data_IF_530265744387
#
_entry.id   IF_530265744387
#
_cell.length_a   1.000
_cell.length_b   1.000
_cell.length_c   1.000
_cell.angle_alpha   90.00
_cell.angle_beta   90.00
_cell.angle_gamma   90.00
#
_symmetry.space_group_name_H-M   'P 1'
#
loop_
_entity.id
_entity.type
_entity.pdbx_description
1 polymer ?
2 non-polymer ?
3 non-polymer ?
4 water ?
#
# COMPACT_ATOMS: atom_id res chain seq x y z
N UNK A 8 12.36 -15.11 -21.31
CA UNK A 8 11.16 -15.92 -21.65
C UNK A 8 9.85 -15.13 -21.51
N UNK A 9 9.80 -14.17 -20.58
CA UNK A 9 8.69 -13.23 -20.57
C UNK A 9 8.79 -12.35 -21.82
N UNK A 10 7.65 -11.77 -22.18
CA UNK A 10 7.49 -10.93 -23.36
C UNK A 10 8.30 -9.64 -23.22
N UNK A 11 9.35 -9.50 -24.04
CA UNK A 11 10.21 -8.32 -24.02
C UNK A 11 9.74 -7.21 -24.95
N UNK A 12 8.66 -7.46 -25.68
CA UNK A 12 8.17 -6.53 -26.69
C UNK A 12 7.26 -5.49 -26.10
N UNK A 13 6.77 -4.59 -26.95
CA UNK A 13 5.81 -3.57 -26.56
C UNK A 13 4.51 -4.23 -26.12
N UNK A 14 4.00 -3.83 -24.96
CA UNK A 14 2.70 -4.31 -24.48
C UNK A 14 1.68 -3.20 -24.74
N UNK A 15 0.57 -3.54 -25.40
CA UNK A 15 -0.51 -2.58 -25.63
C UNK A 15 -1.85 -3.25 -25.72
N UNK A 16 -2.90 -2.46 -25.53
CA UNK A 16 -4.26 -2.95 -25.68
C UNK A 16 -5.00 -2.97 -24.37
N UNK A 17 -6.23 -3.46 -24.43
CA UNK A 17 -7.05 -3.44 -23.24
C UNK A 17 -6.54 -4.42 -22.18
N UNK A 18 -6.83 -4.06 -20.93
CA UNK A 18 -6.43 -4.84 -19.77
C UNK A 18 -7.63 -4.98 -18.83
N UNK A 19 -8.05 -6.21 -18.52
CA UNK A 19 -9.15 -6.33 -17.54
C UNK A 19 -8.81 -5.69 -16.19
N UNK A 20 -9.80 -5.16 -15.49
CA UNK A 20 -9.56 -4.59 -14.17
C UNK A 20 -9.30 -5.72 -13.17
N UNK A 21 -8.24 -5.58 -12.37
CA UNK A 21 -7.98 -6.53 -11.30
C UNK A 21 -8.85 -6.18 -10.10
N UNK A 22 -8.86 -7.06 -9.05
CA UNK A 22 -9.79 -6.82 -7.95
C UNK A 22 -9.66 -5.45 -7.29
N UNK A 23 -8.43 -5.05 -6.93
CA UNK A 23 -8.26 -3.77 -6.24
C UNK A 23 -8.63 -2.61 -7.15
N UNK A 24 -8.47 -2.78 -8.45
CA UNK A 24 -8.88 -1.75 -9.40
C UNK A 24 -10.40 -1.65 -9.49
N UNK A 25 -11.08 -2.78 -9.45
CA UNK A 25 -12.55 -2.80 -9.39
C UNK A 25 -13.04 -2.16 -8.09
N UNK A 26 -12.39 -2.48 -6.97
CA UNK A 26 -12.65 -1.80 -5.72
C UNK A 26 -12.56 -0.28 -5.91
N UNK A 27 -11.46 0.17 -6.49
CA UNK A 27 -11.22 1.60 -6.64
C UNK A 27 -12.32 2.31 -7.41
N UNK A 28 -12.69 1.78 -8.58
CA UNK A 28 -13.73 2.42 -9.38
C UNK A 28 -15.09 2.31 -8.72
N UNK A 29 -15.32 1.23 -7.99
CA UNK A 29 -16.54 1.05 -7.23
C UNK A 29 -16.78 2.11 -6.15
N UNK A 30 -15.70 2.71 -5.66
CA UNK A 30 -15.81 3.76 -4.65
C UNK A 30 -16.28 5.08 -5.26
N UNK A 31 -16.11 5.27 -6.57
CA UNK A 31 -16.51 6.53 -7.24
C UNK A 31 -16.03 7.75 -6.46
N UNK A 32 -14.73 7.76 -6.17
CA UNK A 32 -14.13 8.85 -5.39
C UNK A 32 -14.30 10.20 -6.07
N UNK A 33 -14.59 11.21 -5.27
CA UNK A 33 -14.49 12.59 -5.72
C UNK A 33 -13.05 12.84 -6.18
N UNK A 34 -12.87 13.53 -7.30
CA UNK A 34 -11.52 13.79 -7.80
C UNK A 34 -10.71 12.49 -7.96
N UNK A 35 -11.31 11.54 -8.65
CA UNK A 35 -10.75 10.20 -8.83
C UNK A 35 -9.37 10.21 -9.48
N UNK A 36 -9.09 11.23 -10.29
CA UNK A 36 -7.78 11.40 -10.86
C UNK A 36 -6.65 11.81 -9.94
N UNK A 37 -6.99 12.22 -8.70
CA UNK A 37 -6.03 12.59 -7.69
C UNK A 37 -6.06 11.52 -6.60
N UNK A 38 -5.32 10.46 -6.84
CA UNK A 38 -5.33 9.30 -5.94
C UNK A 38 -4.04 8.55 -6.26
N UNK A 39 -2.96 9.07 -5.70
CA UNK A 39 -1.61 8.83 -6.19
C UNK A 39 -0.68 8.23 -5.14
N UNK A 40 0.53 7.88 -5.59
CA UNK A 40 1.68 7.71 -4.72
C UNK A 40 2.76 8.61 -5.25
N UNK A 41 3.72 8.98 -4.40
CA UNK A 41 4.74 9.91 -4.82
C UNK A 41 6.02 9.83 -3.98
N UNK A 42 7.08 10.45 -4.49
CA UNK A 42 8.34 10.50 -3.78
C UNK A 42 9.14 11.68 -4.27
N UNK A 43 10.07 12.13 -3.43
CA UNK A 43 11.01 13.16 -3.82
C UNK A 43 12.39 12.62 -3.48
N UNK A 44 13.27 12.62 -4.48
CA UNK A 44 14.65 12.13 -4.33
C UNK A 44 15.59 13.31 -4.32
N UNK A 45 16.70 13.17 -3.62
CA UNK A 45 17.70 14.24 -3.51
C UNK A 45 19.07 13.74 -3.96
N UNK A 46 19.74 14.54 -4.79
CA UNK A 46 21.09 14.28 -5.26
C UNK A 46 21.94 15.52 -5.00
N UNK A 47 22.87 15.44 -4.03
CA UNK A 47 23.66 16.63 -3.72
C UNK A 47 24.48 17.20 -4.89
N UNK A 48 24.93 16.33 -5.80
CA UNK A 48 25.69 16.74 -6.98
C UNK A 48 24.84 17.50 -7.98
N UNK A 49 23.51 17.32 -7.89
CA UNK A 49 22.56 17.81 -8.87
C UNK A 49 22.15 16.72 -9.83
N UNK A 50 20.98 16.90 -10.45
CA UNK A 50 20.46 16.07 -11.51
C UNK A 50 20.52 16.85 -12.83
N UNK A 51 20.66 16.11 -13.93
CA UNK A 51 20.66 16.69 -15.27
C UNK A 51 19.32 16.43 -15.91
N UNK A 52 18.59 17.51 -16.31
CA UNK A 52 17.28 17.25 -16.91
C UNK A 52 17.32 16.37 -18.15
N UNK A 53 18.37 16.50 -18.96
CA UNK A 53 18.47 15.69 -20.17
C UNK A 53 18.65 14.21 -19.85
N UNK A 54 19.51 13.89 -18.89
CA UNK A 54 19.68 12.50 -18.45
C UNK A 54 18.39 11.97 -17.82
N UNK A 55 17.73 12.77 -16.98
CA UNK A 55 16.47 12.35 -16.37
C UNK A 55 15.45 11.98 -17.45
N UNK A 56 15.33 12.81 -18.47
CA UNK A 56 14.39 12.51 -19.54
C UNK A 56 14.77 11.24 -20.31
N UNK A 57 16.05 11.06 -20.60
CA UNK A 57 16.48 9.84 -21.29
C UNK A 57 16.14 8.60 -20.48
N UNK A 58 16.41 8.63 -19.17
CA UNK A 58 16.18 7.45 -18.33
C UNK A 58 14.69 7.22 -18.16
N UNK A 59 13.93 8.29 -17.91
CA UNK A 59 12.48 8.13 -17.75
C UNK A 59 11.83 7.63 -19.03
N UNK A 60 12.33 8.08 -20.18
CA UNK A 60 11.84 7.57 -21.46
C UNK A 60 11.98 6.06 -21.48
N UNK A 61 13.16 5.56 -21.13
CA UNK A 61 13.41 4.13 -21.14
C UNK A 61 12.56 3.39 -20.09
N UNK A 62 12.42 3.97 -18.91
CA UNK A 62 11.64 3.36 -17.84
C UNK A 62 10.19 3.16 -18.25
N UNK A 63 9.60 4.16 -18.89
CA UNK A 63 8.17 4.10 -19.22
C UNK A 63 7.93 3.29 -20.49
N UNK A 64 8.88 3.25 -21.40
CA UNK A 64 8.86 2.28 -22.48
C UNK A 64 8.92 0.83 -21.97
N UNK A 65 9.75 0.60 -20.95
CA UNK A 65 10.01 -0.72 -20.38
C UNK A 65 8.94 -1.27 -19.47
N UNK A 66 8.37 -0.39 -18.64
CA UNK A 66 7.41 -0.78 -17.63
C UNK A 66 6.04 -0.37 -18.15
N UNK A 67 5.50 -1.25 -18.96
CA UNK A 67 4.39 -0.89 -19.87
C UNK A 67 3.15 -0.33 -19.16
N UNK A 68 2.82 -0.85 -17.98
CA UNK A 68 1.59 -0.43 -17.29
C UNK A 68 1.57 1.06 -16.95
N UNK A 69 2.75 1.70 -16.88
CA UNK A 69 2.80 3.14 -16.63
C UNK A 69 2.17 3.96 -17.76
N UNK A 70 1.97 3.34 -18.90
CA UNK A 70 1.31 3.99 -20.06
C UNK A 70 -0.20 3.77 -20.12
N UNK A 71 -0.78 3.26 -19.05
CA UNK A 71 -2.20 2.99 -19.01
C UNK A 71 -3.03 4.27 -19.08
N UNK A 72 -4.21 4.15 -19.66
CA UNK A 72 -5.25 5.18 -19.57
C UNK A 72 -6.56 4.46 -19.24
N UNK A 73 -7.53 5.26 -18.78
CA UNK A 73 -8.84 4.77 -18.27
C UNK A 73 -9.97 5.64 -18.80
N UNK A 74 -10.93 5.01 -19.45
CA UNK A 74 -12.24 5.65 -19.73
C UNK A 74 -13.25 5.21 -18.65
N UNK A 75 -14.17 6.09 -18.21
CA UNK A 75 -15.19 5.66 -17.23
C UNK A 75 -16.56 6.33 -17.37
N UNK A 76 -16.89 6.77 -18.59
CA UNK A 76 -18.14 7.51 -18.78
C UNK A 76 -19.33 6.58 -18.52
N UNK A 77 -20.28 7.09 -17.73
CA UNK A 77 -21.47 6.32 -17.32
C UNK A 77 -21.13 5.00 -16.61
N UNK A 78 -19.94 4.93 -16.01
CA UNK A 78 -19.51 3.74 -15.28
C UNK A 78 -18.97 2.60 -16.13
N UNK A 79 -18.74 2.88 -17.42
CA UNK A 79 -18.17 1.90 -18.37
C UNK A 79 -16.65 2.01 -18.37
N UNK A 80 -15.97 1.43 -17.39
CA UNK A 80 -14.55 1.64 -17.26
C UNK A 80 -13.78 0.78 -18.26
N UNK A 81 -12.93 1.41 -19.08
CA UNK A 81 -12.04 0.69 -20.00
C UNK A 81 -10.59 1.04 -19.73
N UNK A 82 -9.82 0.03 -19.33
CA UNK A 82 -8.41 0.18 -18.99
C UNK A 82 -7.62 -0.25 -20.21
N UNK A 83 -6.81 0.67 -20.74
CA UNK A 83 -6.10 0.46 -21.98
C UNK A 83 -4.62 0.79 -21.83
N UNK A 84 -3.78 -0.15 -22.21
CA UNK A 84 -2.33 0.06 -22.15
C UNK A 84 -1.90 0.70 -23.48
N UNK A 85 -1.52 1.98 -23.47
CA UNK A 85 -1.05 2.63 -24.68
C UNK A 85 0.23 1.97 -25.14
N UNK A 86 0.46 2.02 -26.46
CA UNK A 86 1.77 1.67 -27.02
C UNK A 86 2.74 2.82 -26.84
N UNK A 87 3.75 2.89 -27.72
CA UNK A 87 4.75 3.92 -27.64
C UNK A 87 4.34 5.09 -28.54
N UNK A 88 5.07 6.19 -28.42
CA UNK A 88 4.93 7.33 -29.34
C UNK A 88 4.22 8.53 -28.76
N UNK A 89 3.42 8.33 -27.72
CA UNK A 89 2.65 9.42 -27.11
C UNK A 89 3.40 10.09 -25.97
N UNK A 90 2.65 10.79 -25.12
CA UNK A 90 3.24 11.46 -23.96
C UNK A 90 3.50 10.42 -22.86
N UNK A 91 4.76 10.15 -22.56
CA UNK A 91 5.08 9.08 -21.62
C UNK A 91 4.98 9.54 -20.17
N UNK A 92 5.25 10.83 -19.97
CA UNK A 92 5.19 11.46 -18.64
C UNK A 92 5.20 12.97 -18.90
N UNK A 93 4.76 13.75 -17.90
CA UNK A 93 4.88 15.18 -17.95
C UNK A 93 6.12 15.57 -17.16
N UNK A 94 6.98 16.38 -17.77
CA UNK A 94 8.24 16.74 -17.17
C UNK A 94 8.36 18.24 -17.02
N UNK A 95 8.77 18.68 -15.83
CA UNK A 95 9.01 20.08 -15.51
C UNK A 95 10.33 20.23 -14.81
N UNK A 96 11.03 21.33 -15.10
CA UNK A 96 12.30 21.62 -14.47
C UNK A 96 12.29 23.08 -13.99
N UNK A 97 12.73 23.30 -12.76
CA UNK A 97 12.66 24.60 -12.11
C UNK A 97 14.00 25.01 -11.56
N UNK A 98 14.36 26.25 -11.82
CA UNK A 98 15.56 26.82 -11.23
C UNK A 98 15.15 27.54 -9.95
N UNK A 99 15.44 26.95 -8.80
CA UNK A 99 15.06 27.56 -7.52
C UNK A 99 16.24 28.24 -6.82
N UNK A 100 17.33 28.47 -7.55
CA UNK A 100 18.58 28.97 -6.96
C UNK A 100 18.45 30.36 -6.33
N UNK A 101 17.48 31.16 -6.79
CA UNK A 101 17.26 32.49 -6.20
C UNK A 101 16.27 32.48 -5.02
N UNK A 102 15.62 31.35 -4.74
CA UNK A 102 14.51 31.37 -3.80
C UNK A 102 14.89 31.16 -2.34
N UNK A 103 14.42 32.05 -1.45
CA UNK A 103 14.68 31.88 -0.02
C UNK A 103 14.00 30.66 0.58
N UNK A 104 12.83 30.29 0.04
CA UNK A 104 12.01 29.23 0.63
C UNK A 104 11.75 28.13 -0.38
N UNK A 105 12.76 27.29 -0.57
CA UNK A 105 12.71 26.20 -1.53
C UNK A 105 11.60 25.22 -1.15
N UNK A 106 11.46 24.96 0.15
CA UNK A 106 10.44 24.04 0.64
C UNK A 106 9.02 24.45 0.19
N UNK A 107 8.71 25.73 0.32
CA UNK A 107 7.42 26.24 -0.13
C UNK A 107 7.20 26.04 -1.63
N UNK A 108 8.22 26.33 -2.44
CA UNK A 108 8.11 26.16 -3.88
C UNK A 108 7.82 24.69 -4.23
N UNK A 109 8.54 23.78 -3.58
CA UNK A 109 8.41 22.36 -3.87
C UNK A 109 7.03 21.86 -3.43
N UNK A 110 6.57 22.25 -2.25
CA UNK A 110 5.26 21.75 -1.82
C UNK A 110 4.16 22.31 -2.75
N UNK A 111 4.21 23.59 -3.11
CA UNK A 111 3.19 24.14 -3.99
C UNK A 111 3.14 23.41 -5.34
N UNK A 112 4.30 23.16 -5.93
CA UNK A 112 4.32 22.61 -7.28
C UNK A 112 3.98 21.13 -7.28
N UNK A 113 4.47 20.40 -6.30
CA UNK A 113 4.13 18.98 -6.19
C UNK A 113 2.64 18.85 -5.97
N UNK A 114 2.04 19.74 -5.21
CA UNK A 114 0.57 19.68 -5.03
C UNK A 114 -0.14 20.00 -6.35
N UNK A 115 0.34 21.02 -7.07
CA UNK A 115 -0.24 21.35 -8.38
C UNK A 115 -0.19 20.15 -9.33
N UNK A 116 0.95 19.49 -9.40
CA UNK A 116 1.14 18.37 -10.30
C UNK A 116 0.30 17.14 -9.87
N UNK A 117 0.23 16.89 -8.56
CA UNK A 117 -0.63 15.82 -8.05
C UNK A 117 -2.09 15.95 -8.51
N UNK A 118 -2.57 17.19 -8.65
CA UNK A 118 -3.93 17.48 -9.02
C UNK A 118 -4.16 17.52 -10.54
N UNK A 119 -3.14 17.17 -11.33
CA UNK A 119 -3.16 17.37 -12.79
C UNK A 119 -3.24 16.07 -13.61
N UNK A 120 -3.55 14.93 -12.99
CA UNK A 120 -3.58 13.66 -13.73
C UNK A 120 -4.79 13.65 -14.66
N UNK A 121 -4.53 13.30 -15.91
CA UNK A 121 -5.57 13.10 -16.93
C UNK A 121 -5.70 11.59 -17.12
N UNK A 122 -6.70 10.97 -16.48
CA UNK A 122 -6.85 9.51 -16.56
C UNK A 122 -7.23 9.02 -17.95
N UNK A 123 -8.01 9.81 -18.69
CA UNK A 123 -8.54 9.36 -19.98
C UNK A 123 -7.49 9.34 -21.08
N UNK A 124 -6.53 10.27 -21.01
CA UNK A 124 -5.54 10.49 -22.05
C UNK A 124 -4.12 10.26 -21.58
N UNK A 125 -3.90 10.20 -20.26
CA UNK A 125 -2.54 10.15 -19.74
C UNK A 125 -1.78 11.44 -19.95
N UNK A 126 -0.51 11.46 -19.53
CA UNK A 126 0.15 10.39 -18.79
C UNK A 126 -0.22 10.32 -17.32
N UNK A 127 0.00 9.16 -16.74
CA UNK A 127 -0.23 8.96 -15.31
C UNK A 127 1.03 9.14 -14.47
N UNK A 128 2.11 9.63 -15.08
CA UNK A 128 3.38 9.87 -14.41
C UNK A 128 3.76 11.34 -14.54
N UNK A 129 4.08 11.98 -13.40
CA UNK A 129 4.50 13.38 -13.32
C UNK A 129 5.91 13.40 -12.77
N UNK A 130 6.79 14.16 -13.40
CA UNK A 130 8.17 14.26 -12.99
C UNK A 130 8.53 15.75 -12.90
N UNK A 131 9.09 16.18 -11.77
CA UNK A 131 9.55 17.56 -11.66
C UNK A 131 10.92 17.61 -11.03
N UNK A 132 11.81 18.36 -11.66
CA UNK A 132 13.15 18.60 -11.15
C UNK A 132 13.25 20.00 -10.54
N UNK A 133 13.71 20.09 -9.29
CA UNK A 133 13.90 21.36 -8.62
C UNK A 133 15.38 21.55 -8.33
N UNK A 134 16.00 22.51 -9.01
CA UNK A 134 17.42 22.75 -8.91
C UNK A 134 17.68 23.83 -7.87
N UNK A 135 18.60 23.56 -6.95
CA UNK A 135 18.97 24.52 -5.91
C UNK A 135 20.48 24.73 -5.90
N UNK A 136 20.91 25.67 -5.07
CA UNK A 136 22.34 25.91 -4.85
C UNK A 136 23.00 24.77 -4.07
N UNK A 137 22.19 23.94 -3.39
CA UNK A 137 22.70 22.87 -2.56
C UNK A 137 22.06 21.54 -2.96
N UNK A 138 22.24 21.16 -4.22
CA UNK A 138 21.73 19.89 -4.71
C UNK A 138 20.33 20.02 -5.29
N UNK A 139 19.91 18.97 -5.98
CA UNK A 139 18.64 18.99 -6.69
C UNK A 139 17.67 17.95 -6.15
N UNK A 140 16.38 18.26 -6.29
CA UNK A 140 15.30 17.42 -5.83
C UNK A 140 14.43 16.97 -7.00
N UNK A 141 14.17 15.66 -7.07
CA UNK A 141 13.42 15.06 -8.16
C UNK A 141 12.13 14.45 -7.60
N UNK A 142 11.02 15.04 -8.01
CA UNK A 142 9.67 14.60 -7.66
C UNK A 142 9.11 13.66 -8.71
N UNK A 143 8.53 12.57 -8.23
CA UNK A 143 7.77 11.64 -9.04
C UNK A 143 6.40 11.41 -8.42
N UNK A 144 5.33 11.55 -9.20
CA UNK A 144 3.99 11.15 -8.78
C UNK A 144 3.40 10.27 -9.84
N UNK A 145 2.75 9.20 -9.39
CA UNK A 145 2.13 8.22 -10.27
C UNK A 145 0.75 7.87 -9.72
N UNK A 146 -0.26 7.87 -10.55
CA UNK A 146 -1.58 7.50 -10.11
C UNK A 146 -1.54 6.06 -9.57
N UNK A 147 -2.26 5.78 -8.47
CA UNK A 147 -2.15 4.47 -7.83
C UNK A 147 -2.62 3.32 -8.71
N UNK A 148 -3.44 3.64 -9.72
CA UNK A 148 -3.98 2.57 -10.58
C UNK A 148 -2.90 1.69 -11.22
N UNK A 149 -1.69 2.23 -11.36
CA UNK A 149 -0.62 1.59 -12.13
C UNK A 149 0.65 1.33 -11.31
N UNK A 150 0.57 1.44 -9.98
CA UNK A 150 1.76 1.31 -9.15
C UNK A 150 1.42 0.78 -7.76
N UNK A 151 2.45 0.31 -7.08
CA UNK A 151 2.37 -0.13 -5.70
C UNK A 151 3.76 -0.14 -5.08
N UNK A 152 3.87 -0.47 -3.81
CA UNK A 152 5.16 -0.39 -3.12
C UNK A 152 6.30 -1.15 -3.76
N UNK A 153 6.05 -2.40 -4.11
CA UNK A 153 7.09 -3.19 -4.80
C UNK A 153 7.43 -2.55 -6.14
N UNK A 154 6.44 -2.06 -6.87
CA UNK A 154 6.69 -1.39 -8.14
C UNK A 154 7.62 -0.18 -7.97
N UNK A 155 7.43 0.59 -6.91
CA UNK A 155 8.36 1.71 -6.62
C UNK A 155 9.77 1.23 -6.36
N UNK A 156 9.95 0.12 -5.65
CA UNK A 156 11.29 -0.44 -5.48
C UNK A 156 11.95 -0.73 -6.85
N UNK A 157 11.20 -1.36 -7.74
CA UNK A 157 11.66 -1.66 -9.10
C UNK A 157 12.02 -0.38 -9.85
N UNK A 158 11.15 0.63 -9.77
CA UNK A 158 11.39 1.89 -10.45
C UNK A 158 12.65 2.61 -9.93
N UNK A 159 12.82 2.64 -8.61
CA UNK A 159 14.02 3.28 -8.02
C UNK A 159 15.29 2.54 -8.45
N UNK A 160 15.25 1.22 -8.45
CA UNK A 160 16.38 0.41 -8.95
C UNK A 160 16.71 0.75 -10.40
N UNK A 161 15.69 0.81 -11.26
CA UNK A 161 15.93 1.04 -12.65
C UNK A 161 16.34 2.48 -12.94
N UNK A 162 15.81 3.43 -12.17
CA UNK A 162 16.26 4.81 -12.26
C UNK A 162 17.74 4.90 -11.94
N UNK A 163 18.17 4.25 -10.87
CA UNK A 163 19.59 4.27 -10.47
C UNK A 163 20.45 3.60 -11.54
N UNK A 164 19.98 2.48 -12.08
CA UNK A 164 20.74 1.75 -13.09
C UNK A 164 20.93 2.58 -14.37
N UNK A 165 19.82 3.13 -14.86
CA UNK A 165 19.86 3.95 -16.07
C UNK A 165 20.66 5.24 -15.90
N UNK A 166 20.52 5.88 -14.76
CA UNK A 166 21.26 7.12 -14.50
C UNK A 166 22.75 6.84 -14.47
N UNK A 167 23.15 5.76 -13.80
CA UNK A 167 24.57 5.40 -13.72
C UNK A 167 25.13 5.08 -15.10
N UNK A 168 24.34 4.37 -15.91
CA UNK A 168 24.73 4.06 -17.28
C UNK A 168 24.91 5.34 -18.10
N UNK A 169 23.94 6.25 -18.03
CA UNK A 169 24.06 7.55 -18.69
C UNK A 169 25.32 8.30 -18.26
N UNK A 170 25.58 8.36 -16.96
CA UNK A 170 26.76 9.06 -16.44
C UNK A 170 28.05 8.45 -16.94
N UNK A 171 28.04 7.13 -17.15
CA UNK A 171 29.22 6.41 -17.63
C UNK A 171 29.33 6.37 -19.15
N UNK A 172 28.48 7.13 -19.84
CA UNK A 172 28.49 7.18 -21.30
C UNK A 172 28.03 5.90 -21.96
N UNK A 173 27.23 5.11 -21.25
CA UNK A 173 26.78 3.80 -21.73
C UNK A 173 25.32 3.87 -22.14
N UNK A 174 24.91 2.95 -23.01
CA UNK A 174 23.52 2.83 -23.40
C UNK A 174 22.70 2.41 -22.18
N UNK A 175 21.52 2.99 -22.05
CA UNK A 175 20.62 2.63 -20.95
C UNK A 175 20.09 1.24 -21.26
N UNK A 176 20.20 0.34 -20.28
CA UNK A 176 19.86 -1.06 -20.49
C UNK A 176 19.31 -1.60 -19.18
N UNK A 177 18.01 -1.86 -19.15
CA UNK A 177 17.34 -2.31 -17.93
C UNK A 177 17.24 -3.84 -17.91
N UNK A 178 16.98 -4.40 -16.72
CA UNK A 178 16.77 -5.84 -16.62
C UNK A 178 15.66 -6.31 -17.54
N UNK A 179 15.72 -7.56 -17.98
CA UNK A 179 14.65 -8.09 -18.81
C UNK A 179 13.27 -7.88 -18.17
N UNK A 180 12.26 -7.64 -18.99
CA UNK A 180 10.89 -7.57 -18.53
C UNK A 180 10.48 -8.89 -17.91
N UNK A 181 9.68 -8.82 -16.85
CA UNK A 181 8.93 -9.97 -16.40
C UNK A 181 7.54 -9.91 -17.05
N UNK A 182 6.60 -10.75 -16.61
CA UNK A 182 5.32 -10.85 -17.30
C UNK A 182 4.51 -9.56 -17.18
N UNK A 183 3.82 -9.19 -18.27
CA UNK A 183 3.11 -7.92 -18.29
C UNK A 183 1.93 -7.90 -17.33
N UNK A 184 1.59 -6.71 -16.85
CA UNK A 184 0.39 -6.55 -16.07
C UNK A 184 -0.83 -6.99 -16.89
N UNK A 185 -0.84 -6.67 -18.19
CA UNK A 185 -1.90 -7.14 -19.09
C UNK A 185 -2.09 -8.67 -19.01
N UNK A 186 -1.00 -9.40 -19.13
CA UNK A 186 -1.05 -10.87 -19.11
C UNK A 186 -1.48 -11.38 -17.75
N UNK A 187 -0.92 -10.79 -16.71
CA UNK A 187 -1.27 -11.14 -15.33
C UNK A 187 -2.78 -11.00 -15.09
N UNK A 188 -3.31 -9.87 -15.45
CA UNK A 188 -4.73 -9.62 -15.29
C UNK A 188 -5.62 -10.60 -16.08
N UNK A 189 -5.22 -10.88 -17.32
CA UNK A 189 -5.92 -11.88 -18.13
C UNK A 189 -5.89 -13.25 -17.43
N UNK A 190 -4.74 -13.62 -16.87
CA UNK A 190 -4.62 -14.90 -16.18
C UNK A 190 -5.49 -14.94 -14.92
N UNK A 191 -5.57 -13.82 -14.20
CA UNK A 191 -6.42 -13.73 -13.02
C UNK A 191 -7.89 -13.96 -13.39
N UNK A 192 -8.31 -13.45 -14.55
CA UNK A 192 -9.70 -13.65 -14.99
C UNK A 192 -10.01 -15.13 -15.16
N UNK A 193 -9.03 -15.90 -15.62
CA UNK A 193 -9.15 -17.35 -15.78
C UNK A 193 -9.16 -18.06 -14.42
N UNK A 194 -8.16 -17.69 -13.60
CA UNK A 194 -8.02 -18.24 -12.25
C UNK A 194 -9.32 -18.12 -11.45
N UNK A 195 -10.00 -16.99 -11.64
CA UNK A 195 -11.21 -16.64 -10.90
C UNK A 195 -12.32 -17.69 -10.93
N UNK A 196 -12.37 -18.50 -11.99
CA UNK A 196 -13.42 -19.51 -12.10
C UNK A 196 -12.90 -20.94 -12.14
N UNK A 197 -11.63 -21.12 -11.81
CA UNK A 197 -10.98 -22.44 -11.80
C UNK A 197 -11.07 -23.12 -10.41
N UNK A 198 -10.76 -24.40 -10.40
CA UNK A 198 -11.06 -25.27 -9.25
C UNK A 198 -10.28 -24.90 -7.98
N UNK A 199 -9.04 -24.44 -8.14
CA UNK A 199 -8.20 -24.13 -6.97
C UNK A 199 -8.84 -23.02 -6.14
N UNK A 200 -9.22 -21.93 -6.78
CA UNK A 200 -9.87 -20.84 -6.05
C UNK A 200 -11.21 -21.25 -5.51
N UNK A 201 -12.03 -21.91 -6.33
CA UNK A 201 -13.36 -22.32 -5.88
C UNK A 201 -13.28 -23.26 -4.67
N UNK A 202 -12.17 -24.02 -4.56
CA UNK A 202 -11.97 -24.88 -3.40
C UNK A 202 -11.90 -24.11 -2.09
N UNK A 203 -11.63 -22.81 -2.14
CA UNK A 203 -11.54 -21.98 -0.93
C UNK A 203 -12.89 -21.53 -0.40
N UNK A 204 -13.95 -21.71 -1.19
CA UNK A 204 -15.25 -21.15 -0.82
C UNK A 204 -15.73 -21.56 0.59
N UNK A 205 -15.61 -22.85 0.96
CA UNK A 205 -16.03 -23.18 2.33
C UNK A 205 -15.31 -22.38 3.41
N UNK A 206 -14.01 -22.13 3.22
CA UNK A 206 -13.26 -21.32 4.16
C UNK A 206 -13.85 -19.91 4.26
N UNK A 207 -14.03 -19.25 3.11
CA UNK A 207 -14.50 -17.87 3.12
C UNK A 207 -15.95 -17.79 3.59
N UNK A 208 -16.74 -18.81 3.26
CA UNK A 208 -18.13 -18.92 3.76
C UNK A 208 -18.16 -19.00 5.27
N UNK A 209 -17.26 -19.81 5.82
CA UNK A 209 -17.16 -19.91 7.27
C UNK A 209 -16.81 -18.56 7.89
N UNK A 210 -15.90 -17.81 7.27
CA UNK A 210 -15.54 -16.49 7.78
C UNK A 210 -16.77 -15.57 7.78
N UNK A 211 -17.45 -15.51 6.65
CA UNK A 211 -18.65 -14.66 6.52
C UNK A 211 -19.73 -15.03 7.54
N UNK A 212 -19.89 -16.32 7.80
CA UNK A 212 -20.94 -16.78 8.71
C UNK A 212 -20.60 -16.43 10.17
N UNK A 213 -19.31 -16.40 10.50
CA UNK A 213 -18.87 -16.04 11.84
C UNK A 213 -18.86 -14.53 12.06
N UNK A 214 -18.78 -13.75 10.98
CA UNK A 214 -18.70 -12.30 11.06
C UNK A 214 -20.06 -11.68 11.42
N UNK A 215 -20.14 -11.10 12.62
CA UNK A 215 -21.38 -10.55 13.16
C UNK A 215 -21.79 -9.26 12.46
N UNK A 216 -20.80 -8.53 11.93
CA UNK A 216 -21.03 -7.27 11.22
C UNK A 216 -21.69 -6.23 12.13
N UNK A 217 -21.14 -6.07 13.32
CA UNK A 217 -21.56 -5.01 14.23
C UNK A 217 -20.71 -3.78 13.91
N UNK A 218 -21.36 -2.64 13.74
CA UNK A 218 -20.69 -1.36 13.53
C UNK A 218 -19.49 -1.18 14.48
N UNK A 219 -18.32 -0.89 13.92
CA UNK A 219 -17.22 -0.33 14.70
C UNK A 219 -17.79 0.91 15.37
N UNK A 220 -17.68 1.03 16.71
CA UNK A 220 -18.22 2.22 17.38
C UNK A 220 -17.46 3.51 17.02
N UNK A 221 -18.19 4.57 16.67
CA UNK A 221 -17.63 5.90 16.46
C UNK A 221 -18.15 6.86 17.53
N UNK A 222 -17.44 7.96 17.77
CA UNK A 222 -17.89 9.01 18.67
C UNK A 222 -19.07 9.81 18.09
N UNK A 223 -19.05 10.05 16.79
CA UNK A 223 -20.06 10.88 16.12
C UNK A 223 -20.52 10.26 14.83
N UNK A 224 -21.78 10.50 14.50
CA UNK A 224 -22.39 10.10 13.25
C UNK A 224 -22.14 11.17 12.19
N UNK A 225 -21.46 10.76 11.14
CA UNK A 225 -21.12 11.66 10.05
C UNK A 225 -21.18 10.89 8.75
N UNK A 226 -21.60 11.58 7.69
CA UNK A 226 -21.65 11.00 6.35
C UNK A 226 -20.70 11.73 5.40
N UNK A 227 -20.11 10.95 4.50
CA UNK A 227 -19.16 11.44 3.50
C UNK A 227 -18.06 12.32 4.06
N UNK A 228 -17.42 11.85 5.14
CA UNK A 228 -16.16 12.43 5.65
C UNK A 228 -15.13 12.43 4.55
N UNK A 229 -14.33 13.47 4.47
CA UNK A 229 -13.31 13.61 3.42
C UNK A 229 -11.90 13.55 3.98
N UNK A 230 -10.94 13.30 3.08
CA UNK A 230 -9.53 13.19 3.46
C UNK A 230 -8.98 14.42 4.22
N UNK A 231 -9.51 15.60 3.94
CA UNK A 231 -9.10 16.81 4.67
C UNK A 231 -9.32 16.71 6.20
N UNK A 232 -10.24 15.83 6.63
CA UNK A 232 -10.53 15.61 8.04
C UNK A 232 -9.61 14.60 8.71
N UNK A 233 -8.77 13.93 7.93
CA UNK A 233 -7.94 12.87 8.48
C UNK A 233 -6.77 13.43 9.31
N UNK A 234 -6.53 12.77 10.44
CA UNK A 234 -5.42 13.12 11.34
C UNK A 234 -4.63 11.87 11.63
N UNK A 235 -3.34 12.05 11.94
CA UNK A 235 -2.44 10.93 12.23
C UNK A 235 -1.93 11.07 13.66
N UNK A 236 -2.00 9.98 14.41
CA UNK A 236 -1.49 9.93 15.76
C UNK A 236 -0.48 8.80 15.81
N UNK A 237 0.69 9.05 16.37
CA UNK A 237 1.79 8.10 16.33
C UNK A 237 2.27 7.69 17.72
N UNK A 238 2.61 6.41 17.85
CA UNK A 238 3.25 5.88 19.04
C UNK A 238 4.50 5.15 18.57
N UNK A 239 5.46 4.98 19.45
CA UNK A 239 6.62 4.19 19.08
C UNK A 239 7.19 3.39 20.24
N UNK A 240 7.96 2.37 19.89
CA UNK A 240 8.77 1.64 20.84
C UNK A 240 10.21 2.11 20.71
N UNK A 241 10.89 2.19 21.83
CA UNK A 241 12.32 2.49 21.86
C UNK A 241 13.11 1.40 21.15
N UNK A 242 14.39 1.66 20.82
CA UNK A 242 15.16 0.66 20.10
C UNK A 242 15.31 -0.68 20.83
N UNK A 243 15.42 -0.63 22.16
CA UNK A 243 15.60 -1.85 22.96
C UNK A 243 14.40 -2.78 22.77
N UNK A 244 13.20 -2.25 22.96
CA UNK A 244 11.98 -3.05 22.86
C UNK A 244 11.71 -3.45 21.40
N UNK A 245 12.04 -2.58 20.46
CA UNK A 245 11.91 -2.90 19.05
C UNK A 245 12.80 -4.11 18.69
N UNK A 246 14.05 -4.06 19.14
CA UNK A 246 14.98 -5.16 18.90
C UNK A 246 14.48 -6.47 19.54
N UNK A 247 13.94 -6.38 20.75
CA UNK A 247 13.36 -7.57 21.39
C UNK A 247 12.22 -8.12 20.53
N UNK A 248 11.35 -7.24 20.05
CA UNK A 248 10.21 -7.63 19.21
C UNK A 248 10.67 -8.29 17.91
N UNK A 249 11.65 -7.69 17.26
CA UNK A 249 12.13 -8.19 15.99
C UNK A 249 12.96 -9.48 16.11
N UNK A 250 13.79 -9.60 17.14
CA UNK A 250 14.86 -10.63 17.16
C UNK A 250 14.83 -11.66 18.30
N UNK A 251 13.93 -11.51 19.27
CA UNK A 251 13.85 -12.43 20.41
C UNK A 251 12.42 -12.88 20.80
N UNK A 252 11.46 -11.96 20.70
CA UNK A 252 10.08 -12.27 21.11
C UNK A 252 9.43 -13.36 20.25
N UNK A 253 9.86 -13.52 19.02
CA UNK A 253 9.24 -14.50 18.14
C UNK A 253 9.65 -15.94 18.40
N UNK A 254 10.69 -16.12 19.21
CA UNK A 254 11.14 -17.45 19.55
C UNK A 254 10.16 -18.22 20.45
N UNK A 255 9.42 -17.51 21.29
CA UNK A 255 8.51 -18.18 22.23
C UNK A 255 7.50 -19.08 21.53
N UNK A 256 6.83 -18.55 20.51
CA UNK A 256 5.78 -19.26 19.79
C UNK A 256 6.09 -19.40 18.29
N UNK A 257 7.34 -19.13 17.92
CA UNK A 257 7.80 -19.22 16.52
C UNK A 257 6.90 -18.46 15.57
N UNK A 258 6.74 -17.20 15.91
CA UNK A 258 5.87 -16.32 15.17
C UNK A 258 6.67 -15.50 14.19
N UNK A 259 5.96 -14.72 13.39
CA UNK A 259 6.53 -13.59 12.70
C UNK A 259 6.01 -12.34 13.40
N UNK A 260 6.69 -11.22 13.19
CA UNK A 260 6.37 -9.98 13.87
C UNK A 260 4.91 -9.62 13.67
N UNK A 261 4.42 -9.83 12.45
CA UNK A 261 3.02 -9.52 12.17
C UNK A 261 2.05 -10.27 13.08
N UNK A 262 2.36 -11.49 13.48
CA UNK A 262 1.47 -12.26 14.37
C UNK A 262 1.35 -11.52 15.72
N UNK A 263 2.48 -11.07 16.25
CA UNK A 263 2.47 -10.37 17.54
C UNK A 263 1.77 -9.02 17.47
N UNK A 264 1.98 -8.30 16.38
CA UNK A 264 1.32 -7.03 16.17
C UNK A 264 -0.19 -7.18 16.03
N UNK A 265 -0.63 -8.24 15.38
CA UNK A 265 -2.06 -8.51 15.25
C UNK A 265 -2.65 -8.95 16.58
N UNK A 266 -1.88 -9.72 17.35
CA UNK A 266 -2.35 -10.11 18.69
C UNK A 266 -2.56 -8.85 19.52
N UNK A 267 -1.61 -7.91 19.47
CA UNK A 267 -1.74 -6.65 20.19
C UNK A 267 -2.97 -5.86 19.76
N UNK A 268 -3.23 -5.88 18.44
CA UNK A 268 -4.38 -5.19 17.86
C UNK A 268 -5.68 -5.73 18.44
N UNK A 269 -5.80 -7.06 18.54
CA UNK A 269 -6.99 -7.65 19.14
C UNK A 269 -7.16 -7.24 20.59
N UNK A 270 -6.08 -7.26 21.36
CA UNK A 270 -6.17 -6.89 22.77
C UNK A 270 -6.62 -5.43 22.91
N UNK A 271 -6.05 -4.55 22.09
CA UNK A 271 -6.39 -3.14 22.15
C UNK A 271 -7.86 -2.89 21.77
N UNK A 272 -8.35 -3.55 20.72
CA UNK A 272 -9.76 -3.38 20.33
C UNK A 272 -10.71 -4.00 21.34
N UNK A 273 -10.30 -5.09 21.97
CA UNK A 273 -11.08 -5.71 23.03
C UNK A 273 -11.31 -4.69 24.15
N UNK A 274 -10.23 -4.04 24.57
CA UNK A 274 -10.28 -3.05 25.66
C UNK A 274 -11.05 -1.79 25.28
N UNK A 275 -10.77 -1.28 24.09
CA UNK A 275 -11.23 0.03 23.66
C UNK A 275 -12.66 0.02 23.11
N UNK A 276 -12.95 -0.94 22.25
CA UNK A 276 -14.26 -1.02 21.59
C UNK A 276 -15.31 -1.82 22.39
N UNK A 277 -14.86 -2.74 23.24
CA UNK A 277 -15.75 -3.68 23.93
C UNK A 277 -16.52 -4.64 23.01
N UNK A 278 -16.10 -4.79 21.75
CA UNK A 278 -16.73 -5.74 20.83
C UNK A 278 -16.31 -7.17 21.16
N UNK A 279 -17.15 -8.12 20.78
CA UNK A 279 -16.87 -9.54 20.98
C UNK A 279 -15.97 -10.07 19.88
N UNK A 280 -15.99 -9.39 18.74
CA UNK A 280 -15.16 -9.79 17.61
C UNK A 280 -14.98 -8.59 16.70
N UNK A 281 -13.95 -8.64 15.87
CA UNK A 281 -13.72 -7.57 14.92
C UNK A 281 -13.12 -8.15 13.63
N UNK A 282 -13.53 -7.59 12.49
CA UNK A 282 -12.92 -7.97 11.21
C UNK A 282 -11.95 -6.85 10.82
N UNK A 283 -10.75 -7.25 10.43
CA UNK A 283 -9.67 -6.33 10.05
C UNK A 283 -9.35 -6.58 8.59
N UNK A 284 -9.12 -5.48 7.86
CA UNK A 284 -8.63 -5.53 6.50
C UNK A 284 -7.09 -5.62 6.57
N UNK A 285 -6.53 -6.70 6.02
CA UNK A 285 -5.08 -6.85 5.83
C UNK A 285 -4.77 -6.75 4.34
N UNK A 286 -3.49 -6.54 4.04
CA UNK A 286 -3.05 -6.45 2.64
C UNK A 286 -1.85 -7.35 2.39
N UNK A 287 -1.82 -7.91 1.19
CA UNK A 287 -0.68 -8.68 0.74
C UNK A 287 -0.11 -8.02 -0.50
N UNK A 288 1.11 -8.38 -0.87
CA UNK A 288 1.70 -7.82 -2.09
C UNK A 288 0.96 -8.28 -3.35
N UNK A 289 0.24 -9.39 -3.25
CA UNK A 289 -0.59 -9.85 -4.36
C UNK A 289 0.13 -10.53 -5.49
N UNK A 290 1.44 -10.75 -5.35
CA UNK A 290 2.25 -11.37 -6.39
C UNK A 290 2.47 -12.83 -6.00
N UNK A 291 1.37 -13.52 -5.74
CA UNK A 291 1.42 -14.87 -5.19
C UNK A 291 1.57 -15.86 -6.33
N UNK A 292 2.09 -17.04 -6.00
CA UNK A 292 2.34 -18.10 -7.00
C UNK A 292 1.07 -18.90 -7.23
N UNK A 293 0.06 -18.23 -7.79
CA UNK A 293 -1.24 -18.83 -8.06
C UNK A 293 -1.44 -19.20 -9.52
N UNK A 294 -0.61 -18.64 -10.41
CA UNK A 294 -0.71 -18.90 -11.85
C UNK A 294 0.54 -19.67 -12.30
N UNK A 295 0.34 -20.86 -12.84
CA UNK A 295 1.46 -21.74 -13.21
C UNK A 295 2.49 -21.02 -14.07
N UNK A 296 3.73 -20.95 -13.58
CA UNK A 296 4.86 -20.39 -14.34
C UNK A 296 4.83 -18.87 -14.54
N UNK A 297 3.86 -18.18 -13.94
CA UNK A 297 3.85 -16.71 -14.03
C UNK A 297 5.01 -16.14 -13.23
N UNK A 298 5.51 -14.99 -13.70
CA UNK A 298 6.64 -14.35 -13.07
C UNK A 298 6.40 -12.86 -13.17
N UNK A 299 6.02 -12.23 -12.07
CA UNK A 299 5.79 -10.78 -12.03
C UNK A 299 6.78 -10.11 -11.08
N UNK A 300 7.98 -10.69 -10.95
CA UNK A 300 8.99 -10.19 -9.99
C UNK A 300 9.43 -8.75 -10.21
N UNK A 301 9.51 -8.31 -11.47
CA UNK A 301 9.88 -6.92 -11.78
C UNK A 301 8.79 -6.20 -12.58
N UNK A 302 7.55 -6.61 -12.37
CA UNK A 302 6.42 -5.99 -13.07
C UNK A 302 5.84 -4.86 -12.26
N UNK A 303 5.70 -3.71 -12.93
CA UNK A 303 5.07 -2.52 -12.37
C UNK A 303 3.56 -2.60 -12.56
N UNK A 304 2.83 -2.39 -11.47
CA UNK A 304 1.37 -2.34 -11.48
C UNK A 304 0.85 -2.31 -10.05
N UNK A 305 -0.47 -2.24 -9.91
CA UNK A 305 -1.14 -2.26 -8.62
C UNK A 305 -1.57 -3.70 -8.37
N UNK A 306 -0.68 -4.47 -7.74
CA UNK A 306 -0.91 -5.89 -7.48
C UNK A 306 -1.56 -6.14 -6.11
N UNK A 307 -1.53 -5.14 -5.25
CA UNK A 307 -1.97 -5.27 -3.86
C UNK A 307 -3.27 -6.03 -3.69
N UNK A 308 -3.26 -6.96 -2.76
CA UNK A 308 -4.43 -7.76 -2.41
C UNK A 308 -4.93 -7.27 -1.06
N UNK A 309 -6.26 -7.22 -0.89
CA UNK A 309 -6.86 -6.91 0.41
C UNK A 309 -7.75 -8.08 0.81
N UNK A 310 -7.71 -8.44 2.09
CA UNK A 310 -8.52 -9.55 2.57
C UNK A 310 -8.91 -9.38 4.02
N UNK A 311 -10.02 -10.00 4.41
CA UNK A 311 -10.45 -9.88 5.79
C UNK A 311 -9.90 -10.97 6.71
N UNK A 312 -9.65 -10.59 7.95
CA UNK A 312 -9.38 -11.54 9.03
C UNK A 312 -10.31 -11.22 10.20
N UNK A 313 -10.80 -12.29 10.84
CA UNK A 313 -11.72 -12.17 11.96
C UNK A 313 -10.95 -12.44 13.23
N UNK A 314 -10.93 -11.46 14.13
CA UNK A 314 -10.34 -11.63 15.45
C UNK A 314 -11.42 -11.82 16.51
N UNK A 315 -11.32 -12.90 17.27
CA UNK A 315 -12.16 -13.13 18.45
C UNK A 315 -11.61 -12.27 19.58
N UNK A 316 -12.46 -11.41 20.15
CA UNK A 316 -12.04 -10.48 21.21
C UNK A 316 -12.61 -10.88 22.58
N UNK A 317 -13.38 -11.97 22.60
CA UNK A 317 -13.98 -12.48 23.84
C UNK A 317 -12.93 -13.30 24.58
N UNK A 318 -12.37 -14.28 23.89
CA UNK A 318 -11.38 -15.18 24.48
C UNK A 318 -9.94 -14.67 24.28
N UNK A 319 -9.55 -13.66 25.05
CA UNK A 319 -8.20 -13.08 24.99
C UNK A 319 -7.24 -13.61 26.07
N UNK A 320 -7.73 -14.54 26.90
CA UNK A 320 -6.94 -15.13 27.98
C UNK A 320 -6.98 -16.65 27.88
N UNK A 321 -5.87 -17.35 28.18
CA UNK A 321 -4.58 -16.82 28.59
C UNK A 321 -3.88 -16.18 27.39
N UNK A 322 -2.98 -15.24 27.67
CA UNK A 322 -2.21 -14.58 26.60
C UNK A 322 -1.43 -15.56 25.71
N UNK A 323 -0.84 -16.59 26.30
CA UNK A 323 -0.13 -17.65 25.54
C UNK A 323 -1.01 -18.25 24.47
N UNK A 324 -2.20 -18.69 24.84
CA UNK A 324 -3.13 -19.30 23.88
C UNK A 324 -3.60 -18.27 22.85
N UNK A 325 -3.82 -17.03 23.29
CA UNK A 325 -4.25 -15.99 22.38
C UNK A 325 -3.22 -15.72 21.27
N UNK A 326 -1.94 -15.68 21.64
CA UNK A 326 -0.86 -15.52 20.68
C UNK A 326 -0.79 -16.72 19.73
N UNK A 327 -0.86 -17.92 20.29
CA UNK A 327 -0.82 -19.15 19.50
C UNK A 327 -1.99 -19.21 18.53
N UNK A 328 -3.18 -18.84 19.00
CA UNK A 328 -4.40 -18.86 18.16
C UNK A 328 -4.33 -17.83 17.04
N UNK A 329 -3.74 -16.68 17.34
CA UNK A 329 -3.58 -15.64 16.33
C UNK A 329 -2.66 -16.17 15.23
N UNK A 330 -1.54 -16.76 15.62
CA UNK A 330 -0.63 -17.38 14.67
C UNK A 330 -1.35 -18.41 13.79
N UNK A 331 -2.11 -19.29 14.44
CA UNK A 331 -2.84 -20.40 13.79
C UNK A 331 -3.88 -19.87 12.80
N UNK A 332 -4.65 -18.88 13.26
CA UNK A 332 -5.62 -18.13 12.43
C UNK A 332 -4.96 -17.70 11.12
N UNK A 333 -3.78 -17.07 11.24
CA UNK A 333 -3.09 -16.53 10.08
C UNK A 333 -2.58 -17.64 9.16
N UNK A 334 -2.09 -18.72 9.76
CA UNK A 334 -1.59 -19.86 8.98
C UNK A 334 -2.67 -20.61 8.19
N UNK A 335 -3.90 -20.58 8.67
CA UNK A 335 -5.02 -21.29 8.03
C UNK A 335 -5.60 -20.57 6.82
N UNK A 336 -5.27 -19.29 6.67
CA UNK A 336 -5.78 -18.53 5.53
C UNK A 336 -5.22 -19.14 4.24
N UNK A 337 -6.08 -19.45 3.26
CA UNK A 337 -5.56 -20.05 2.04
C UNK A 337 -4.84 -19.03 1.17
N UNK A 338 -3.69 -19.42 0.62
CA UNK A 338 -3.00 -18.67 -0.43
C UNK A 338 -2.80 -17.18 -0.09
N UNK A 339 -2.38 -16.93 1.15
CA UNK A 339 -2.07 -15.58 1.65
C UNK A 339 -3.24 -14.59 1.49
N UNK A 340 -4.46 -15.14 1.42
CA UNK A 340 -5.65 -14.31 1.37
C UNK A 340 -6.01 -13.73 0.02
N UNK A 341 -5.25 -14.04 -1.03
CA UNK A 341 -5.49 -13.40 -2.35
C UNK A 341 -6.87 -13.73 -2.95
N UNK A 342 -7.45 -14.85 -2.54
CA UNK A 342 -8.64 -15.35 -3.18
C UNK A 342 -9.91 -14.56 -2.91
N UNK A 343 -10.06 -14.01 -1.70
CA UNK A 343 -11.36 -13.45 -1.34
C UNK A 343 -11.79 -12.34 -2.30
N UNK A 344 -10.88 -11.41 -2.61
CA UNK A 344 -11.22 -10.26 -3.47
C UNK A 344 -11.41 -10.68 -4.94
N UNK A 345 -10.77 -11.77 -5.34
CA UNK A 345 -11.01 -12.34 -6.67
C UNK A 345 -12.43 -12.91 -6.74
N UNK A 346 -12.81 -13.69 -5.72
CA UNK A 346 -14.18 -14.19 -5.61
C UNK A 346 -15.20 -13.06 -5.62
N UNK A 347 -14.87 -11.97 -4.94
CA UNK A 347 -15.79 -10.86 -4.78
C UNK A 347 -15.96 -10.09 -6.09
N UNK A 348 -14.85 -9.77 -6.74
CA UNK A 348 -14.90 -8.81 -7.83
C UNK A 348 -14.82 -9.40 -9.22
N UNK A 349 -14.34 -10.64 -9.34
CA UNK A 349 -14.10 -11.22 -10.66
C UNK A 349 -14.89 -12.52 -10.94
N UNK A 350 -14.89 -13.47 -10.00
CA UNK A 350 -15.56 -14.74 -10.18
C UNK A 350 -17.03 -14.56 -10.62
N UNK A 351 -17.47 -15.41 -11.53
CA UNK A 351 -18.87 -15.42 -11.97
C UNK A 351 -19.79 -15.68 -10.79
N UNK A 352 -20.92 -14.94 -10.69
CA UNK A 352 -21.84 -15.16 -9.58
C UNK A 352 -22.21 -16.63 -9.36
N UNK A 353 -22.39 -17.38 -10.45
CA UNK A 353 -22.79 -18.79 -10.37
C UNK A 353 -21.76 -19.69 -9.67
N UNK A 354 -20.51 -19.23 -9.60
CA UNK A 354 -19.39 -20.00 -9.03
C UNK A 354 -19.04 -19.65 -7.58
N UNK A 355 -19.76 -18.69 -6.99
CA UNK A 355 -19.32 -18.08 -5.72
C UNK A 355 -19.97 -18.71 -4.49
N UNK A 356 -20.61 -19.85 -4.65
CA UNK A 356 -21.28 -20.51 -3.53
C UNK A 356 -22.34 -19.62 -2.94
N UNK A 357 -22.39 -19.57 -1.62
CA UNK A 357 -23.33 -18.72 -0.91
C UNK A 357 -22.67 -17.47 -0.35
N UNK A 358 -21.50 -17.11 -0.89
CA UNK A 358 -20.82 -15.90 -0.43
C UNK A 358 -21.65 -14.66 -0.77
N UNK A 359 -21.77 -13.76 0.21
CA UNK A 359 -22.56 -12.53 0.06
C UNK A 359 -21.71 -11.26 0.14
N UNK A 360 -20.45 -11.39 0.58
CA UNK A 360 -19.51 -10.27 0.57
C UNK A 360 -20.06 -9.04 1.31
N UNK A 361 -20.75 -9.30 2.42
CA UNK A 361 -21.29 -8.23 3.26
C UNK A 361 -20.25 -7.78 4.28
N UNK A 362 -19.15 -8.52 4.39
CA UNK A 362 -18.03 -8.17 5.27
C UNK A 362 -17.35 -6.90 4.75
N UNK A 363 -17.41 -5.84 5.54
CA UNK A 363 -16.91 -4.54 5.11
C UNK A 363 -16.08 -3.95 6.25
N UNK A 364 -14.79 -4.35 6.34
CA UNK A 364 -14.02 -3.89 7.50
C UNK A 364 -13.77 -2.38 7.48
N UNK A 365 -13.84 -1.78 8.65
CA UNK A 365 -13.59 -0.35 8.82
C UNK A 365 -12.20 -0.10 9.40
N UNK A 366 -11.47 -1.16 9.76
CA UNK A 366 -10.12 -1.07 10.26
C UNK A 366 -9.17 -1.79 9.33
N UNK A 367 -8.11 -1.09 8.95
CA UNK A 367 -7.04 -1.66 8.15
C UNK A 367 -5.77 -1.70 8.97
N UNK A 368 -5.03 -2.79 8.87
CA UNK A 368 -3.76 -2.88 9.58
C UNK A 368 -2.68 -3.31 8.59
N UNK A 369 -1.57 -2.59 8.58
CA UNK A 369 -0.47 -2.91 7.67
C UNK A 369 0.87 -2.71 8.35
N UNK A 370 1.64 -3.78 8.45
CA UNK A 370 3.01 -3.67 8.93
C UNK A 370 3.94 -3.66 7.71
N UNK A 371 4.70 -2.59 7.55
CA UNK A 371 5.45 -2.35 6.32
C UNK A 371 6.94 -2.71 6.44
N UNK A 372 7.39 -3.18 7.60
CA UNK A 372 8.81 -3.49 7.78
C UNK A 372 9.69 -2.26 7.81
N UNK A 373 10.89 -2.38 7.23
CA UNK A 373 11.88 -1.31 7.21
C UNK A 373 11.63 -0.30 6.09
N UNK A 374 12.01 0.94 6.34
CA UNK A 374 11.71 2.07 5.48
C UNK A 374 12.97 2.48 4.66
N UNK A 375 13.09 2.02 3.40
CA UNK A 375 14.34 2.27 2.62
C UNK A 375 14.36 1.99 1.09
N UNK A 376 13.21 1.95 0.41
CA UNK A 376 13.18 1.68 -1.04
C UNK A 376 13.94 2.75 -1.85
N UNK A 377 13.88 3.99 -1.38
CA UNK A 377 14.44 5.14 -2.10
C UNK A 377 15.86 5.50 -1.70
N UNK A 378 16.54 4.59 -1.00
CA UNK A 378 17.84 4.88 -0.36
C UNK A 378 18.84 3.72 -0.43
N UNK A 379 18.90 3.05 -1.59
CA UNK A 379 19.81 1.92 -1.80
C UNK A 379 21.04 2.22 -2.69
N UNK A 380 21.05 3.37 -3.36
CA UNK A 380 22.07 3.71 -4.36
C UNK A 380 22.89 4.87 -3.85
N UNK A 381 24.13 5.00 -4.34
CA UNK A 381 24.92 6.18 -3.99
C UNK A 381 24.52 7.41 -4.81
N UNK A 382 23.70 7.21 -5.84
CA UNK A 382 23.33 8.30 -6.76
C UNK A 382 22.31 9.30 -6.20
N UNK A 383 21.44 8.84 -5.32
CA UNK A 383 20.43 9.72 -4.73
C UNK A 383 19.91 9.12 -3.42
N UNK A 384 19.16 9.93 -2.68
CA UNK A 384 18.56 9.51 -1.42
C UNK A 384 17.15 10.13 -1.27
N UNK A 385 16.46 9.80 -0.20
CA UNK A 385 15.16 10.41 0.11
C UNK A 385 15.36 11.89 0.39
N UNK A 386 14.59 12.75 -0.26
CA UNK A 386 14.72 14.19 -0.06
C UNK A 386 14.22 14.67 1.30
N UNK A 387 14.99 15.55 1.96
CA UNK A 387 14.48 16.15 3.21
C UNK A 387 13.28 17.07 2.98
N UNK A 388 13.04 17.44 1.72
CA UNK A 388 11.88 18.25 1.37
C UNK A 388 10.75 17.41 0.75
N UNK A 389 10.70 16.13 1.08
CA UNK A 389 9.65 15.24 0.59
C UNK A 389 8.26 15.74 0.96
N UNK A 390 8.10 16.23 2.19
CA UNK A 390 6.83 16.80 2.62
C UNK A 390 5.72 15.78 2.54
N UNK A 391 4.64 16.19 1.89
CA UNK A 391 3.48 15.34 1.69
C UNK A 391 3.56 14.34 0.54
N UNK A 392 4.74 14.20 -0.03
CA UNK A 392 4.97 13.30 -1.16
C UNK A 392 5.70 12.04 -0.71
N UNK A 393 4.93 11.03 -0.33
CA UNK A 393 5.51 9.77 0.12
C UNK A 393 4.70 8.59 -0.39
N UNK A 394 5.15 7.38 -0.07
CA UNK A 394 4.45 6.19 -0.49
C UNK A 394 3.53 5.70 0.64
N UNK A 395 3.62 6.32 1.82
CA UNK A 395 2.92 5.87 3.04
C UNK A 395 2.01 6.87 3.75
N UNK A 396 1.88 6.73 5.07
CA UNK A 396 0.84 7.40 5.85
C UNK A 396 1.00 8.92 5.93
N UNK A 397 2.23 9.40 5.79
CA UNK A 397 2.54 10.83 5.82
C UNK A 397 2.41 11.52 4.45
N UNK A 398 1.89 10.80 3.44
CA UNK A 398 1.73 11.37 2.12
C UNK A 398 0.46 12.20 1.96
N UNK A 399 0.38 13.33 2.64
CA UNK A 399 -0.82 14.17 2.60
C UNK A 399 -1.14 14.71 1.20
N UNK A 400 -0.15 14.76 0.30
CA UNK A 400 -0.41 15.26 -1.04
C UNK A 400 -1.02 14.25 -2.02
N UNK A 401 -1.05 12.98 -1.63
CA UNK A 401 -1.40 11.90 -2.56
C UNK A 401 -2.86 11.82 -2.95
N UNK A 402 -3.73 12.23 -2.04
CA UNK A 402 -5.16 12.13 -2.29
C UNK A 402 -5.77 13.51 -2.27
N UNK A 403 -6.82 13.69 -3.05
CA UNK A 403 -7.53 14.93 -2.97
C UNK A 403 -8.11 15.16 -1.57
N UNK A 404 -8.03 16.38 -1.05
CA UNK A 404 -8.65 16.76 0.23
C UNK A 404 -10.15 16.48 0.25
N UNK A 405 -10.76 16.48 -0.94
CA UNK A 405 -12.18 16.22 -1.06
C UNK A 405 -12.50 14.76 -1.38
N UNK A 406 -11.47 13.92 -1.48
CA UNK A 406 -11.65 12.48 -1.65
C UNK A 406 -12.27 11.91 -0.39
N UNK A 407 -13.13 10.91 -0.54
CA UNK A 407 -13.83 10.31 0.60
C UNK A 407 -12.92 9.40 1.42
N UNK A 408 -13.04 9.49 2.74
CA UNK A 408 -12.45 8.53 3.67
C UNK A 408 -13.07 7.16 3.44
N UNK A 409 -12.22 6.14 3.29
CA UNK A 409 -12.68 4.78 2.93
C UNK A 409 -12.38 3.74 4.02
N UNK A 410 -11.65 4.15 5.05
CA UNK A 410 -11.35 3.31 6.22
C UNK A 410 -11.44 4.20 7.46
N UNK A 411 -12.15 3.76 8.49
CA UNK A 411 -12.31 4.57 9.70
C UNK A 411 -11.01 4.67 10.49
N UNK A 412 -10.29 3.56 10.58
CA UNK A 412 -9.04 3.49 11.32
C UNK A 412 -8.03 2.77 10.44
N UNK A 413 -7.02 3.49 10.02
CA UNK A 413 -5.96 2.97 9.18
C UNK A 413 -4.71 2.95 10.05
N UNK A 414 -4.27 1.75 10.39
CA UNK A 414 -3.17 1.56 11.32
C UNK A 414 -1.98 0.93 10.59
N UNK A 415 -0.86 1.64 10.60
CA UNK A 415 0.33 1.19 9.89
C UNK A 415 1.53 1.17 10.84
N UNK A 416 2.39 0.17 10.68
CA UNK A 416 3.61 0.07 11.47
C UNK A 416 4.79 0.00 10.56
N UNK A 417 5.89 0.60 10.99
CA UNK A 417 7.13 0.48 10.25
C UNK A 417 8.27 0.67 11.20
N UNK A 418 9.47 0.27 10.76
CA UNK A 418 10.68 0.48 11.55
C UNK A 418 11.42 1.64 10.93
N UNK A 419 11.65 2.68 11.72
CA UNK A 419 12.47 3.82 11.27
C UNK A 419 13.45 4.14 12.37
N UNK A 420 14.72 4.26 12.00
CA UNK A 420 15.78 4.56 12.97
C UNK A 420 15.82 3.57 14.12
N UNK A 421 15.59 2.30 13.81
CA UNK A 421 15.65 1.22 14.79
C UNK A 421 14.48 1.19 15.76
N UNK A 422 13.43 1.97 15.48
CA UNK A 422 12.26 2.04 16.33
C UNK A 422 11.00 1.63 15.57
N UNK A 423 10.15 0.84 16.19
CA UNK A 423 8.81 0.56 15.64
C UNK A 423 7.94 1.79 15.85
N UNK A 424 7.40 2.33 14.76
CA UNK A 424 6.52 3.48 14.83
C UNK A 424 5.17 3.05 14.23
N UNK A 425 4.11 3.26 15.00
CA UNK A 425 2.78 2.91 14.56
C UNK A 425 1.96 4.18 14.42
N UNK A 426 1.29 4.32 13.27
CA UNK A 426 0.47 5.47 12.98
C UNK A 426 -0.99 5.03 12.95
N UNK A 427 -1.83 5.75 13.69
CA UNK A 427 -3.27 5.54 13.74
C UNK A 427 -3.88 6.72 12.99
N UNK A 428 -4.44 6.46 11.83
CA UNK A 428 -5.03 7.53 11.02
C UNK A 428 -6.53 7.41 11.06
N UNK A 429 -7.21 8.53 11.34
CA UNK A 429 -8.65 8.52 11.58
C UNK A 429 -9.23 9.85 11.11
N UNK A 430 -10.54 9.88 10.92
CA UNK A 430 -11.20 11.15 10.63
C UNK A 430 -11.59 11.86 11.92
N UNK A 431 -11.23 13.14 12.00
CA UNK A 431 -11.58 13.95 13.13
C UNK A 431 -13.09 14.24 13.18
N UNK A 432 -13.79 13.95 12.08
CA UNK A 432 -15.26 14.02 12.06
C UNK A 432 -15.89 12.91 12.91
N UNK A 433 -15.26 11.74 12.93
CA UNK A 433 -15.83 10.53 13.56
C UNK A 433 -15.37 10.27 14.98
N UNK A 434 -14.15 10.67 15.29
CA UNK A 434 -13.56 10.44 16.60
C UNK A 434 -12.96 11.70 17.21
N UNK A 435 -13.18 11.84 18.51
CA UNK A 435 -12.39 12.77 19.32
C UNK A 435 -10.94 12.31 19.41
N UNK A 436 -10.02 13.26 19.45
CA UNK A 436 -8.61 12.96 19.56
C UNK A 436 -8.36 12.07 20.79
N UNK A 437 -9.04 12.36 21.90
CA UNK A 437 -8.91 11.57 23.12
C UNK A 437 -9.23 10.10 22.92
N UNK A 438 -10.23 9.78 22.07
CA UNK A 438 -10.59 8.39 21.81
C UNK A 438 -9.44 7.64 21.16
N UNK A 439 -8.73 8.29 20.26
CA UNK A 439 -7.64 7.64 19.55
C UNK A 439 -6.38 7.60 20.43
N UNK A 440 -6.20 8.59 21.30
CA UNK A 440 -5.16 8.52 22.33
C UNK A 440 -5.36 7.26 23.17
N UNK A 441 -6.59 7.01 23.60
CA UNK A 441 -6.90 5.82 24.40
C UNK A 441 -6.56 4.53 23.64
N UNK A 442 -6.96 4.46 22.38
CA UNK A 442 -6.73 3.24 21.60
C UNK A 442 -5.24 2.98 21.40
N UNK A 443 -4.51 4.02 21.02
CA UNK A 443 -3.09 3.88 20.71
C UNK A 443 -2.29 3.61 21.97
N UNK A 444 -2.68 4.20 23.11
CA UNK A 444 -2.00 3.88 24.36
C UNK A 444 -2.29 2.44 24.79
N UNK A 445 -3.51 1.97 24.55
CA UNK A 445 -3.87 0.58 24.80
C UNK A 445 -3.02 -0.36 23.95
N UNK A 446 -2.89 -0.03 22.67
CA UNK A 446 -2.09 -0.82 21.75
C UNK A 446 -0.67 -0.96 22.27
N UNK A 447 -0.07 0.18 22.60
CA UNK A 447 1.30 0.23 23.12
C UNK A 447 1.44 -0.64 24.35
N UNK A 448 0.50 -0.50 25.28
CA UNK A 448 0.54 -1.29 26.54
C UNK A 448 0.50 -2.79 26.25
N UNK A 449 -0.45 -3.21 25.41
CA UNK A 449 -0.60 -4.63 25.11
C UNK A 449 0.56 -5.21 24.32
N UNK A 450 1.12 -4.43 23.39
CA UNK A 450 2.31 -4.89 22.66
C UNK A 450 3.50 -5.08 23.59
N UNK A 451 3.71 -4.12 24.49
CA UNK A 451 4.77 -4.26 25.50
C UNK A 451 4.56 -5.49 26.38
N UNK A 452 3.32 -5.74 26.76
CA UNK A 452 2.99 -6.93 27.57
C UNK A 452 3.28 -8.23 26.79
N UNK A 453 2.96 -8.24 25.50
CA UNK A 453 3.23 -9.38 24.66
C UNK A 453 4.74 -9.64 24.56
N UNK A 454 5.50 -8.57 24.36
CA UNK A 454 6.96 -8.71 24.27
C UNK A 454 7.54 -9.29 25.59
N UNK A 455 7.13 -8.74 26.72
CA UNK A 455 7.57 -9.24 28.02
C UNK A 455 7.19 -10.71 28.21
N UNK A 456 5.95 -11.05 27.87
CA UNK A 456 5.45 -12.41 28.00
C UNK A 456 6.29 -13.38 27.17
N UNK A 457 6.54 -13.01 25.91
CA UNK A 457 7.32 -13.85 25.01
C UNK A 457 8.75 -14.08 25.49
N UNK A 458 9.38 -13.03 26.00
CA UNK A 458 10.74 -13.15 26.53
C UNK A 458 10.81 -14.09 27.73
N UNK A 459 9.82 -14.00 28.63
CA UNK A 459 9.73 -14.89 29.80
C UNK A 459 9.34 -16.32 29.44
N UNK A 460 8.44 -16.47 28.47
CA UNK A 460 7.98 -17.79 28.05
C UNK A 460 9.12 -18.61 27.45
N UNK A 461 9.93 -17.96 26.62
CA UNK A 461 11.06 -18.62 25.97
C UNK A 461 12.13 -19.00 27.00
N UNK A 462 12.24 -18.20 28.06
CA UNK A 462 13.07 -18.54 29.22
C UNK A 462 12.53 -19.79 29.94
N UNK A 463 11.24 -19.79 30.23
CA UNK A 463 10.55 -20.92 30.87
C UNK A 463 10.76 -22.23 30.10
N UNK A 464 10.71 -22.15 28.77
CA UNK A 464 10.91 -23.31 27.90
C UNK A 464 12.22 -23.19 27.13
#
# INVERSE_FOLDING_TARGET
MGGSRSRKSDQGIIAGNVPLTPIQKWFFGKNFTNTGHWNQSSVLYRPEGFDPKVIQSVMDKIIEHHDALRMVYQHENGNVVQHNRGLGGQLYDFFSYNLTAQPDVQQAIEAETQRLHSSMNLQEGPLVKVALFQTLHGDHLFLAIHHLVVDGISWRILFEDLATGYAQALAGQAISLPEKTDSFQSWSQWLQEYANEADLLSEIPYWESLESQAKNVSLPKDYEVTDCKQKSVRNMRIRLHPEETEQLLKHANQAYQTEINDLLLAALGLAFAEWSKLAQIVIHLEGHGREDIIEQANVARTVGWFTSQYPVLLDLKQTAPLSDYIKLTKENMRKIPRKGIGYDILKHVTLPENRGSLSFRVQPEVTFNYLGQFDADMRTELFTRSPYSGGNTLGADGKNNLSPESEVYTALNITGLIEGGELVLTFSYSSEQYREESIQQLSQSYQKHLLAIIAHCLQSHHHHHH
#
